data_IF_088208839030
#
_entry.id   IF_088208839030
#
_cell.length_a   1.000
_cell.length_b   1.000
_cell.length_c   1.000
_cell.angle_alpha   90.00
_cell.angle_beta   90.00
_cell.angle_gamma   90.00
#
_symmetry.space_group_name_H-M   'P 1'
#
loop_
_entity.id
_entity.type
_entity.pdbx_description
1 polymer ?
#
# COMPACT_ATOMS: atom_id res chain seq x y z
N UNK A 1 62.80 -58.85 22.34
CA UNK A 1 62.65 -60.05 20.81
C UNK A 1 62.65 -58.86 20.01
N UNK A 2 64.21 -58.06 19.53
CA UNK A 2 65.15 -58.88 18.59
C UNK A 2 64.57 -58.96 16.78
N UNK A 3 64.47 -58.66 16.36
CA UNK A 3 65.55 -58.65 15.28
C UNK A 3 65.25 -57.15 13.90
N UNK A 4 65.96 -56.52 13.91
CA UNK A 4 67.19 -55.80 12.94
C UNK A 4 67.26 -56.58 11.75
N UNK A 5 67.81 -55.51 10.73
CA UNK A 5 68.37 -55.64 9.15
C UNK A 5 67.40 -56.03 8.14
N UNK A 6 67.76 -55.13 7.26
CA UNK A 6 69.03 -54.91 6.62
C UNK A 6 68.85 -53.88 5.57
N UNK A 7 69.99 -52.76 5.66
CA UNK A 7 70.67 -51.91 4.38
C UNK A 7 70.43 -52.69 3.22
N UNK A 8 70.39 -52.03 1.78
CA UNK A 8 71.12 -51.80 0.55
C UNK A 8 70.84 -50.83 -0.08
N UNK A 9 72.18 -50.01 -0.50
CA UNK A 9 72.29 -48.86 -1.10
C UNK A 9 72.33 -48.89 -2.93
N UNK A 10 71.97 -48.53 -3.82
CA UNK A 10 72.51 -48.01 -4.46
C UNK A 10 71.42 -47.18 -5.32
N UNK A 11 71.95 -45.96 -6.25
CA UNK A 11 72.78 -45.56 -6.93
C UNK A 11 72.09 -44.06 -7.96
N UNK A 12 71.93 -43.21 -7.77
CA UNK A 12 72.36 -42.03 -8.49
C UNK A 12 71.39 -42.43 -10.43
N UNK A 13 71.38 -42.19 -10.53
CA UNK A 13 70.42 -41.01 -11.66
C UNK A 13 70.23 -39.90 -12.12
N UNK A 14 70.73 -38.77 -11.68
CA UNK A 14 70.37 -37.48 -12.76
C UNK A 14 69.79 -37.28 -13.83
N UNK A 15 68.49 -37.10 -13.49
CA UNK A 15 68.09 -36.01 -15.02
C UNK A 15 67.36 -34.87 -14.93
N UNK A 16 67.74 -34.27 -15.44
CA UNK A 16 67.38 -32.85 -15.54
C UNK A 16 66.44 -32.74 -16.36
N UNK A 17 65.57 -32.11 -15.52
CA UNK A 17 63.96 -32.26 -16.39
C UNK A 17 63.90 -30.57 -16.38
N UNK A 18 63.74 -30.21 -17.11
CA UNK A 18 63.72 -28.41 -17.46
C UNK A 18 62.17 -28.20 -17.29
N UNK A 19 62.13 -27.57 -15.55
CA UNK A 19 60.69 -26.35 -15.36
C UNK A 19 60.29 -25.72 -16.17
N UNK A 20 59.95 -25.57 -17.40
CA UNK A 20 58.99 -24.69 -17.68
C UNK A 20 57.66 -24.13 -17.20
N UNK A 21 58.42 -23.36 -16.79
CA UNK A 21 57.40 -22.15 -15.97
C UNK A 21 56.34 -21.55 -16.47
N UNK A 22 55.45 -21.95 -17.06
CA UNK A 22 53.87 -21.73 -17.71
C UNK A 22 53.46 -20.88 -17.17
N UNK A 23 53.83 -19.32 -16.98
CA UNK A 23 52.89 -18.44 -16.41
C UNK A 23 51.91 -18.47 -16.89
N UNK A 24 50.39 -19.28 -16.46
CA UNK A 24 49.55 -18.89 -16.79
C UNK A 24 48.79 -17.87 -16.07
N UNK A 25 48.11 -16.88 -17.21
CA UNK A 25 47.56 -15.40 -16.55
C UNK A 25 46.09 -16.45 -16.39
N UNK A 26 45.98 -16.70 -15.46
CA UNK A 26 44.40 -16.27 -15.11
C UNK A 26 44.06 -14.93 -15.25
N UNK A 27 43.42 -15.14 -16.34
CA UNK A 27 42.49 -14.12 -16.47
C UNK A 27 41.34 -14.26 -15.67
N UNK A 28 40.97 -13.84 -14.10
CA UNK A 28 40.24 -13.92 -13.48
C UNK A 28 39.30 -13.07 -14.17
N UNK A 29 38.36 -13.40 -15.44
CA UNK A 29 36.70 -12.60 -15.84
C UNK A 29 36.12 -12.80 -15.01
N UNK A 30 36.07 -11.82 -13.73
CA UNK A 30 35.05 -11.11 -13.05
C UNK A 30 34.22 -10.57 -14.14
N UNK A 31 33.58 -11.40 -14.69
CA UNK A 31 32.83 -10.89 -15.02
C UNK A 31 31.14 -10.63 -14.18
N UNK A 32 31.54 -9.49 -13.75
CA UNK A 32 30.56 -8.82 -12.73
C UNK A 32 29.73 -7.66 -13.73
N UNK A 33 28.42 -8.89 -13.83
CA UNK A 33 27.42 -8.25 -14.56
C UNK A 33 27.17 -7.10 -13.72
N UNK A 34 26.92 -5.74 -14.86
CA UNK A 34 26.85 -4.84 -13.87
C UNK A 34 25.35 -4.82 -13.61
N UNK A 35 25.17 -4.36 -11.85
CA UNK A 35 23.63 -4.37 -11.76
C UNK A 35 22.99 -3.64 -12.56
N UNK A 36 21.40 -3.75 -13.24
CA UNK A 36 20.78 -3.24 -13.92
C UNK A 36 20.51 -1.85 -12.99
N UNK A 37 20.04 -0.89 -13.14
CA UNK A 37 19.21 0.31 -13.44
C UNK A 37 17.95 -0.04 -12.61
N UNK A 38 17.32 0.53 -11.85
CA UNK A 38 15.85 0.68 -11.75
C UNK A 38 15.00 0.59 -13.23
N UNK A 39 15.11 1.38 -14.17
CA UNK A 39 14.37 0.82 -15.56
C UNK A 39 14.97 -0.32 -15.70
N UNK A 40 16.45 -0.36 -15.87
CA UNK A 40 16.47 -2.10 -16.59
C UNK A 40 15.60 -3.13 -16.11
N UNK A 41 15.96 -2.94 -14.98
CA UNK A 41 15.17 -3.70 -13.81
C UNK A 41 13.91 -4.28 -14.46
N UNK A 42 13.26 -3.31 -14.36
CA UNK A 42 11.52 -3.02 -14.99
C UNK A 42 11.31 -3.58 -16.48
N UNK A 43 12.17 -3.28 -16.68
CA UNK A 43 11.92 -3.42 -18.27
C UNK A 43 12.23 -4.90 -18.47
N UNK A 44 13.12 -5.37 -17.78
CA UNK A 44 13.82 -6.46 -18.40
C UNK A 44 12.95 -7.94 -17.75
N UNK A 45 12.00 -7.50 -16.78
CA UNK A 45 10.74 -8.76 -15.87
C UNK A 45 9.52 -8.00 -16.59
N UNK A 46 8.59 -9.22 -17.44
CA UNK A 46 7.61 -9.22 -17.78
C UNK A 46 6.33 -8.42 -16.89
N UNK A 47 6.50 -8.97 -15.74
CA UNK A 47 5.73 -8.94 -14.36
C UNK A 47 5.44 -7.45 -14.45
N UNK A 48 6.22 -6.77 -14.79
CA UNK A 48 6.19 -5.24 -14.70
C UNK A 48 5.87 -4.31 -15.69
N UNK A 49 5.34 -5.03 -17.02
CA UNK A 49 5.07 -4.65 -18.58
C UNK A 49 4.04 -3.41 -18.66
N UNK A 50 3.31 -3.57 -17.49
CA UNK A 50 2.09 -2.07 -17.31
C UNK A 50 2.97 -1.26 -16.70
N UNK A 51 3.94 -1.10 -15.64
CA UNK A 51 4.65 -0.13 -15.23
C UNK A 51 5.71 0.50 -15.80
N UNK A 52 6.41 -0.28 -17.21
CA UNK A 52 6.81 -0.03 -18.02
C UNK A 52 6.53 1.03 -18.97
N UNK A 53 4.98 0.64 -19.11
CA UNK A 53 4.49 1.36 -20.18
C UNK A 53 3.85 2.78 -19.62
N UNK A 54 3.63 2.70 -18.15
CA UNK A 54 3.04 4.03 -17.34
C UNK A 54 4.47 4.93 -17.36
N UNK A 55 5.77 4.24 -17.10
CA UNK A 55 7.13 4.92 -17.40
C UNK A 55 7.22 5.54 -18.39
N UNK A 56 7.25 4.56 -19.60
CA UNK A 56 7.05 5.53 -20.87
C UNK A 56 6.49 6.82 -21.01
N UNK A 57 4.91 6.63 -20.89
CA UNK A 57 3.94 7.40 -21.06
C UNK A 57 4.29 8.30 -19.79
N UNK A 58 4.79 8.77 -19.00
CA UNK A 58 5.30 9.53 -17.85
C UNK A 58 6.31 10.57 -18.45
N UNK A 59 7.43 9.85 -19.80
CA UNK A 59 8.72 10.20 -19.64
C UNK A 59 9.35 9.97 -18.65
N UNK A 60 9.58 9.56 -17.61
CA UNK A 60 10.42 8.77 -16.31
C UNK A 60 11.01 8.36 -16.73
N UNK A 61 11.48 7.12 -17.81
CA UNK A 61 12.86 6.64 -17.89
C UNK A 61 14.16 7.42 -18.02
N UNK A 62 14.62 8.35 -18.18
CA UNK A 62 15.87 9.19 -17.74
C UNK A 62 16.51 9.45 -16.37
N UNK A 63 14.74 9.73 -15.60
CA UNK A 63 14.71 9.99 -14.45
C UNK A 63 15.10 9.01 -13.30
N UNK A 64 14.53 7.81 -13.63
CA UNK A 64 14.69 6.77 -13.04
C UNK A 64 16.15 5.84 -13.53
N UNK A 65 16.66 6.22 -14.08
CA UNK A 65 17.78 5.78 -15.25
C UNK A 65 19.30 6.45 -14.26
N UNK A 66 18.94 8.07 -13.44
CA UNK A 66 19.66 8.59 -12.92
C UNK A 66 20.48 8.07 -11.86
N UNK A 67 21.45 8.57 -11.30
CA UNK A 67 22.66 8.04 -11.00
C UNK A 67 22.17 8.04 -9.23
N UNK A 68 20.67 8.10 -8.92
CA UNK A 68 20.22 7.42 -7.54
C UNK A 68 20.40 8.35 -6.27
N UNK A 69 20.94 7.71 -5.45
CA UNK A 69 19.99 6.54 -4.70
C UNK A 69 18.18 6.54 -4.79
N UNK A 70 17.26 5.85 -5.38
CA UNK A 70 15.87 5.57 -5.05
C UNK A 70 15.55 4.61 -4.64
N UNK A 71 14.10 4.81 -3.69
CA UNK A 71 13.48 3.65 -3.64
C UNK A 71 12.39 3.56 -4.32
N UNK A 72 11.84 2.62 -5.17
CA UNK A 72 10.92 2.62 -5.87
C UNK A 72 9.80 1.60 -5.26
N UNK A 73 8.56 1.75 -5.21
CA UNK A 73 7.58 0.52 -5.06
C UNK A 73 6.76 0.86 -5.90
N UNK A 74 7.34 -0.80 -6.49
CA UNK A 74 6.82 -1.45 -8.05
C UNK A 74 5.60 -2.11 -7.91
N UNK A 75 4.53 -1.30 -8.54
CA UNK A 75 3.53 -2.27 -8.82
C UNK A 75 3.99 -3.54 -9.72
N UNK A 76 3.32 -4.39 -9.86
CA UNK A 76 3.42 -5.92 -10.72
C UNK A 76 2.30 -5.72 -11.60
N UNK A 77 1.59 -6.45 -12.95
CA UNK A 77 1.03 -6.80 -13.72
C UNK A 77 -0.41 -6.69 -12.62
N UNK A 78 -0.08 -8.06 -11.88
CA UNK A 78 -1.35 -8.44 -11.28
C UNK A 78 -1.95 -7.27 -10.29
N UNK A 79 -0.70 -6.59 -9.22
CA UNK A 79 -1.17 -5.59 -8.59
C UNK A 79 -1.90 -4.24 -9.57
N UNK A 80 -1.92 -3.75 -10.70
CA UNK A 80 -2.45 -2.96 -11.35
C UNK A 80 -4.01 -3.61 -11.54
N UNK A 81 -3.90 -4.76 -12.06
CA UNK A 81 -5.62 -5.62 -12.05
C UNK A 81 -6.11 -5.63 -10.73
N UNK A 82 -5.26 -5.61 -9.57
CA UNK A 82 -5.99 -5.71 -8.17
C UNK A 82 -6.39 -4.24 -7.91
N UNK A 83 -6.02 -3.28 -8.41
CA UNK A 83 -6.05 -1.66 -8.17
C UNK A 83 -7.31 -1.39 -9.64
N UNK A 84 -7.93 -2.06 -10.13
CA UNK A 84 -8.86 -1.91 -11.62
C UNK A 84 -8.16 -0.57 -12.31
N UNK A 85 -6.89 -0.84 -12.47
CA UNK A 85 -6.32 -0.04 -13.64
C UNK A 85 -5.92 -1.00 -14.88
N UNK A 86 -6.44 -1.06 -15.46
CA UNK A 86 -6.23 -2.05 -16.77
C UNK A 86 -5.72 -0.85 -18.18
N UNK A 87 -5.00 -1.30 -19.38
CA UNK A 87 -4.20 -0.68 -19.65
C UNK A 87 -5.46 0.44 -20.62
N UNK A 88 -6.47 0.04 -20.80
CA UNK A 88 -7.31 1.46 -20.83
C UNK A 88 -7.50 2.68 -19.99
N UNK A 89 -7.48 2.37 -18.92
CA UNK A 89 -7.63 3.14 -17.57
C UNK A 89 -6.17 3.97 -17.41
N UNK A 90 -5.38 3.06 -17.61
CA UNK A 90 -3.84 3.98 -17.71
C UNK A 90 -3.67 4.90 -19.11
N UNK A 91 -4.21 4.34 -20.37
CA UNK A 91 -4.56 4.79 -21.53
C UNK A 91 -5.33 6.31 -21.80
N UNK A 92 -6.23 6.46 -20.41
CA UNK A 92 -6.94 7.20 -20.44
C UNK A 92 -6.39 8.96 -19.49
N UNK A 93 -5.45 8.54 -18.53
CA UNK A 93 -4.82 9.26 -17.76
C UNK A 93 -3.90 10.00 -18.32
N UNK A 94 -3.99 11.54 -18.75
CA UNK A 94 -2.92 12.32 -18.86
C UNK A 94 -1.44 12.17 -18.52
N UNK A 95 0.06 12.43 -19.38
CA UNK A 95 1.32 12.16 -18.88
C UNK A 95 1.44 12.76 -17.51
N UNK A 96 1.07 13.97 -17.25
CA UNK A 96 0.77 14.07 -15.88
C UNK A 96 0.45 13.68 -14.43
N UNK A 97 -0.78 13.17 -14.62
CA UNK A 97 -1.70 12.43 -14.00
C UNK A 97 -0.65 11.18 -13.75
N UNK A 98 -0.16 10.43 -15.18
CA UNK A 98 0.68 9.25 -14.27
C UNK A 98 1.87 9.69 -13.72
N UNK A 99 2.79 10.47 -14.44
CA UNK A 99 3.64 11.23 -13.64
C UNK A 99 3.60 11.47 -12.34
N UNK A 100 2.29 12.42 -11.91
CA UNK A 100 2.39 12.14 -10.62
C UNK A 100 2.13 10.46 -9.48
N UNK A 101 1.22 9.85 -9.83
CA UNK A 101 1.11 8.25 -9.67
C UNK A 101 2.50 7.82 -9.12
N UNK A 102 3.56 7.92 -10.33
CA UNK A 102 4.68 7.26 -10.44
C UNK A 102 5.83 7.91 -9.68
N UNK A 103 5.95 9.39 -9.16
CA UNK A 103 6.47 9.89 -8.50
C UNK A 103 6.03 9.82 -6.92
N UNK A 104 4.48 9.55 -6.65
CA UNK A 104 4.27 9.04 -5.69
C UNK A 104 4.89 7.95 -4.88
N UNK A 105 5.19 6.56 -5.88
CA UNK A 105 5.66 5.37 -5.38
C UNK A 105 7.26 5.38 -5.52
N UNK A 106 7.78 6.59 -5.52
CA UNK A 106 9.35 6.66 -5.44
C UNK A 106 9.82 7.74 -3.73
N UNK A 107 10.87 6.94 -3.50
CA UNK A 107 11.27 8.08 -2.11
C UNK A 107 13.20 8.28 -2.90
N UNK A 108 13.37 9.87 -2.30
CA UNK A 108 15.02 9.48 -2.73
C UNK A 108 15.58 8.86 -1.52
N UNK A 109 16.42 8.39 -1.87
CA UNK A 109 17.48 7.65 -0.54
C UNK A 109 17.30 6.42 -0.93
N UNK A 110 18.23 5.31 -0.51
CA UNK A 110 17.95 3.47 -0.73
C UNK A 110 17.93 3.23 0.86
N UNK A 111 16.34 2.66 0.69
CA UNK A 111 15.70 2.32 2.13
C UNK A 111 15.61 1.14 2.12
N UNK A 112 16.37 -0.16 2.58
CA UNK A 112 15.89 -0.96 2.63
C UNK A 112 14.64 -1.81 3.53
N UNK A 113 14.08 -2.64 3.57
CA UNK A 113 13.24 -3.46 4.37
C UNK A 113 12.87 -3.16 5.70
N UNK A 114 14.48 -3.87 5.95
CA UNK A 114 14.86 -3.55 8.04
C UNK A 114 15.04 -2.19 7.90
N UNK A 115 15.51 -1.26 7.34
CA UNK A 115 15.75 0.39 7.35
C UNK A 115 14.87 1.41 7.13
N UNK A 116 13.00 0.46 6.97
CA UNK A 116 11.97 1.17 7.34
C UNK A 116 11.46 1.33 8.44
N UNK A 117 10.69 2.40 8.70
CA UNK A 117 10.51 2.67 10.23
C UNK A 117 9.71 1.67 10.85
N UNK A 118 10.26 1.44 12.35
CA UNK A 118 9.05 0.43 12.84
C UNK A 118 7.69 1.42 13.53
N UNK A 119 6.81 0.66 13.43
CA UNK A 119 5.27 1.30 14.01
C UNK A 119 4.57 1.21 12.92
N UNK A 120 3.19 1.92 13.78
CA UNK A 120 1.99 2.05 12.91
C UNK A 120 2.27 3.31 12.12
N UNK A 121 2.21 3.40 10.67
CA UNK A 121 1.98 4.49 10.08
C UNK A 121 3.19 5.82 10.00
N UNK A 122 3.91 5.36 9.86
CA UNK A 122 5.02 6.48 9.86
C UNK A 122 5.49 7.30 8.72
N UNK A 123 5.08 7.91 8.77
CA UNK A 123 5.25 9.33 7.38
C UNK A 123 6.47 9.27 6.78
N UNK A 124 6.70 8.84 5.49
CA UNK A 124 7.49 9.25 4.64
C UNK A 124 7.00 9.71 2.96
N UNK A 125 7.80 10.82 3.17
CA UNK A 125 7.53 11.97 1.93
C UNK A 125 8.49 11.33 0.24
N UNK A 126 7.05 11.07 -0.51
CA UNK A 126 7.60 10.61 -1.73
C UNK A 126 8.22 11.89 -2.32
N UNK A 127 8.75 11.41 -3.80
CA UNK A 127 9.56 12.00 -4.33
C UNK A 127 8.36 13.49 -5.67
N UNK A 128 6.99 13.23 -5.42
CA UNK A 128 6.01 13.96 -5.68
C UNK A 128 6.04 15.28 -4.51
N UNK A 129 6.47 15.11 -3.35
CA UNK A 129 6.29 15.85 -2.47
C UNK A 129 5.34 15.29 -1.31
N UNK A 130 4.07 14.95 -1.75
CA UNK A 130 3.06 13.98 -0.69
C UNK A 130 3.66 13.09 0.24
N UNK A 131 2.47 12.56 1.10
CA UNK A 131 3.11 11.79 2.15
C UNK A 131 2.65 10.00 1.87
N UNK A 132 3.59 9.21 2.21
CA UNK A 132 2.90 7.34 2.06
C UNK A 132 2.80 7.50 3.79
N UNK A 133 2.76 6.13 4.21
CA UNK A 133 2.48 5.83 5.21
C UNK A 133 3.02 4.49 5.40
N UNK A 134 4.42 3.47 5.96
CA UNK A 134 4.96 2.83 6.43
C UNK A 134 4.25 1.98 8.16
N UNK A 135 4.15 0.55 7.55
CA UNK A 135 3.75 -0.01 8.93
C UNK A 135 4.72 -0.77 8.68
N UNK A 136 5.26 -1.41 9.48
CA UNK A 136 6.76 -2.37 9.23
C UNK A 136 6.35 -3.23 10.85
N UNK A 137 5.54 -4.52 10.70
CA UNK A 137 5.50 -5.38 11.57
C UNK A 137 5.59 -6.65 12.26
N UNK A 138 5.21 -8.27 12.33
CA UNK A 138 5.73 -9.27 12.43
C UNK A 138 5.09 -9.82 11.46
N UNK A 139 3.59 -9.52 10.10
CA UNK A 139 3.00 -9.82 9.22
C UNK A 139 4.15 -9.05 8.09
N UNK A 140 5.10 -8.28 7.63
CA UNK A 140 6.10 -7.71 7.17
C UNK A 140 5.66 -5.61 6.89
N UNK A 141 6.37 -5.57 5.72
CA UNK A 141 6.22 -4.18 5.55
C UNK A 141 5.04 -3.71 4.68
N UNK A 142 4.47 -2.77 5.46
CA UNK A 142 2.98 -2.28 4.33
C UNK A 142 3.46 -0.75 3.95
N UNK A 143 2.91 -0.16 2.96
CA UNK A 143 2.32 1.68 2.51
C UNK A 143 1.43 1.47 1.97
N UNK A 144 1.05 2.40 2.56
CA UNK A 144 -0.37 2.89 2.88
C UNK A 144 -1.43 2.03 3.05
N UNK A 145 -0.65 0.76 4.17
CA UNK A 145 -1.91 -0.30 4.27
C UNK A 145 -1.48 -1.64 3.29
N UNK A 146 -0.88 -1.11 2.16
CA UNK A 146 -0.62 -1.95 0.78
C UNK A 146 0.70 -3.14 0.95
N UNK A 147 0.41 -4.44 1.08
CA UNK A 147 1.14 -5.05 1.71
C UNK A 147 2.61 -4.96 0.55
N UNK A 148 4.11 -4.99 0.94
CA UNK A 148 4.88 -5.35 0.18
C UNK A 148 5.53 -7.01 0.00
N UNK A 149 5.10 -7.34 -1.02
CA UNK A 149 5.26 -8.99 -1.19
C UNK A 149 6.74 -9.38 -1.87
N UNK A 150 7.84 -8.70 -2.52
CA UNK A 150 9.03 -8.57 -2.58
C UNK A 150 9.43 -7.92 -2.33
N UNK A 151 10.93 -7.47 -1.15
CA UNK A 151 11.24 -6.38 -0.40
C UNK A 151 12.74 -6.31 -1.42
N UNK A 152 13.64 -5.64 -1.10
CA UNK A 152 15.33 -5.23 -1.75
C UNK A 152 15.81 -6.16 -2.65
N UNK A 153 15.00 -5.75 -3.95
CA UNK A 153 15.15 -6.05 -5.18
C UNK A 153 16.30 -4.78 -5.32
N UNK A 154 17.37 -5.05 -5.49
CA UNK A 154 18.29 -4.74 -5.82
C UNK A 154 18.62 -3.65 -7.26
N UNK A 155 19.00 -2.64 -7.63
CA UNK A 155 19.38 -1.77 -8.18
C UNK A 155 20.28 -0.98 -8.78
N UNK A 156 21.75 -0.47 -9.48
CA UNK A 156 22.80 -0.45 -9.12
C UNK A 156 22.61 1.45 -8.76
N UNK A 157 20.91 1.66 -9.13
CA UNK A 157 21.02 3.23 -8.89
C UNK A 157 20.15 3.39 -7.46
N UNK A 158 19.41 2.18 -6.84
CA UNK A 158 18.90 2.23 -5.69
C UNK A 158 18.12 0.76 -5.45
N UNK A 159 17.37 0.99 -5.14
CA UNK A 159 16.24 -0.72 -4.68
C UNK A 159 14.38 -0.61 -5.09
N UNK A 160 14.33 -1.49 -5.04
CA UNK A 160 13.03 -2.07 -5.20
C UNK A 160 12.03 -2.80 -4.95
N UNK A 161 10.55 -2.44 -4.45
CA UNK A 161 10.13 -3.09 -3.67
C UNK A 161 8.79 -3.55 -3.95
N UNK A 162 8.45 -4.50 -4.96
CA UNK A 162 7.32 -5.30 -5.50
C UNK A 162 6.16 -4.54 -4.36
N UNK A 163 5.02 -4.58 -4.79
CA UNK A 163 3.44 -3.87 -3.75
C UNK A 163 2.47 -4.62 -5.09
N UNK A 164 1.04 -5.18 -3.98
CA UNK A 164 0.46 -5.94 -3.64
C UNK A 164 -0.37 -5.04 -4.74
N UNK A 165 -0.88 -3.70 -4.96
CA UNK A 165 -1.59 -2.73 -5.34
C UNK A 165 -1.21 -1.36 -5.87
N UNK A 166 -1.41 -0.54 -6.58
CA UNK A 166 -0.50 0.84 -7.06
C UNK A 166 -0.96 1.89 -5.78
N UNK A 167 -0.29 2.55 -5.36
CA UNK A 167 -0.22 3.31 -4.69
C UNK A 167 -1.20 4.78 -4.86
N UNK A 168 -1.87 5.07 -4.52
CA UNK A 168 -2.46 6.30 -5.07
C UNK A 168 -2.67 7.46 -4.28
N UNK A 169 -2.28 8.72 -4.53
CA UNK A 169 -1.84 9.85 -3.97
C UNK A 169 -3.36 10.19 -3.73
N UNK A 170 -3.87 11.11 -2.70
CA UNK A 170 -4.98 11.68 -1.64
C UNK A 170 -5.33 12.94 -2.73
N UNK A 171 -6.46 12.57 -3.61
CA UNK A 171 -7.11 13.78 -4.11
C UNK A 171 -7.80 14.92 -3.36
N UNK A 172 -8.16 14.90 -2.14
CA UNK A 172 -8.34 15.83 -1.58
C UNK A 172 -8.41 15.26 0.26
N UNK A 173 -9.18 15.94 0.86
CA UNK A 173 -9.77 15.71 2.02
C UNK A 173 -10.55 14.64 2.41
N UNK A 174 -11.15 13.81 3.78
CA UNK A 174 -12.19 12.76 3.48
C UNK A 174 -12.85 13.20 2.95
N UNK A 175 -13.75 14.42 2.85
CA UNK A 175 -14.98 15.19 1.96
C UNK A 175 -14.43 14.82 0.93
N UNK A 176 -13.75 15.01 0.03
CA UNK A 176 -13.42 15.63 -1.37
C UNK A 176 -13.45 13.66 -1.98
N UNK A 177 -12.35 13.20 -0.56
CA UNK A 177 -12.22 11.91 -1.07
C UNK A 177 -13.34 11.11 -1.84
N UNK A 178 -14.09 11.03 -0.37
CA UNK A 178 -15.92 10.37 -0.99
C UNK A 178 -16.23 10.97 -1.63
N UNK A 179 -16.78 11.96 -1.89
CA UNK A 179 -16.96 12.77 -3.54
C UNK A 179 -16.49 12.19 -4.76
N UNK A 180 -15.81 11.99 -4.98
CA UNK A 180 -14.59 11.96 -5.82
C UNK A 180 -14.69 10.32 -6.34
N UNK A 181 -14.41 9.26 -5.49
CA UNK A 181 -13.99 8.13 -5.24
C UNK A 181 -14.88 7.12 -6.37
N UNK A 182 -16.06 7.56 -7.01
CA UNK A 182 -17.10 7.12 -8.07
C UNK A 182 -17.54 5.78 -7.43
N UNK A 183 -17.39 5.77 -6.22
CA UNK A 183 -17.70 4.32 -5.22
C UNK A 183 -19.26 4.01 -5.17
N UNK A 184 -20.02 4.75 -5.12
CA UNK A 184 -21.54 4.89 -5.05
C UNK A 184 -21.97 5.04 -3.55
N UNK A 185 -20.96 6.30 -3.20
CA UNK A 185 -21.22 6.51 -2.28
C UNK A 185 -22.20 7.95 -2.06
N UNK A 186 -22.98 8.31 -2.90
CA UNK A 186 -23.88 9.80 -2.99
C UNK A 186 -24.47 9.84 -1.91
N UNK A 187 -25.45 8.32 -1.36
CA UNK A 187 -26.24 8.57 -0.16
C UNK A 187 -25.52 8.84 1.15
N UNK A 188 -23.85 8.50 1.10
CA UNK A 188 -22.93 9.25 2.34
C UNK A 188 -23.35 10.65 2.08
N UNK A 189 -22.57 11.02 1.06
CA UNK A 189 -22.52 12.69 0.97
C UNK A 189 -23.72 13.41 1.46
N UNK A 190 -24.85 12.62 0.89
CA UNK A 190 -26.44 13.37 1.28
C UNK A 190 -26.39 13.42 2.79
N UNK A 191 -26.13 12.56 3.27
CA UNK A 191 -26.08 12.23 4.59
C UNK A 191 -25.14 12.80 5.41
N UNK A 192 -24.39 12.98 5.24
CA UNK A 192 -23.37 14.00 6.07
C UNK A 192 -23.80 15.50 5.55
N UNK A 193 -24.08 15.64 4.35
CA UNK A 193 -24.29 17.47 4.33
C UNK A 193 -26.08 17.55 5.32
N UNK A 194 -26.62 16.85 5.22
CA UNK A 194 -27.56 16.80 5.98
C UNK A 194 -27.23 17.08 7.42
N UNK A 195 -26.67 16.09 7.85
CA UNK A 195 -26.29 15.63 9.53
C UNK A 195 -25.56 17.53 9.84
N UNK A 196 -25.02 18.12 9.41
CA UNK A 196 -23.79 18.70 9.43
C UNK A 196 -24.53 20.41 9.13
N UNK A 197 -25.67 20.20 8.01
CA UNK A 197 -26.48 21.84 7.78
C UNK A 197 -27.98 21.67 8.28
N UNK A 198 -28.98 20.09 8.67
CA UNK A 198 -29.68 20.14 8.75
C UNK A 198 -30.35 20.87 10.00
N UNK A 199 -31.52 21.44 10.40
CA UNK A 199 -32.05 21.78 11.51
C UNK A 199 -32.05 20.73 12.81
N UNK A 200 -30.90 20.92 13.91
CA UNK A 200 -30.93 20.09 15.03
C UNK A 200 -29.23 19.41 14.32
N UNK A 201 -28.17 20.03 13.36
CA UNK A 201 -27.28 19.17 12.92
C UNK A 201 -26.12 19.19 13.73
N UNK A 202 -24.81 18.87 13.07
CA UNK A 202 -23.58 19.13 13.79
C UNK A 202 -22.76 19.60 12.71
N UNK A 203 -22.89 21.04 12.53
CA UNK A 203 -21.45 21.60 11.82
C UNK A 203 -19.92 20.96 11.97
N UNK A 204 -19.86 20.54 13.57
CA UNK A 204 -18.51 20.03 14.03
C UNK A 204 -18.24 19.02 13.02
N UNK A 205 -19.47 18.17 12.29
CA UNK A 205 -19.17 16.91 11.64
C UNK A 205 -18.38 16.92 10.35
N UNK A 206 -18.76 17.37 9.75
CA UNK A 206 -17.89 18.06 8.51
C UNK A 206 -16.47 19.23 8.71
N UNK A 207 -16.32 19.68 9.59
CA UNK A 207 -14.81 20.08 10.10
C UNK A 207 -13.87 19.23 10.65
N UNK A 208 -14.74 18.33 11.44
CA UNK A 208 -13.78 16.82 11.94
C UNK A 208 -13.75 16.12 10.57
N UNK A 209 -14.61 15.76 9.57
CA UNK A 209 -14.40 15.40 8.28
C UNK A 209 -13.20 15.63 7.32
N UNK A 210 -12.97 17.29 7.57
CA UNK A 210 -12.08 17.99 6.75
C UNK A 210 -10.70 18.67 7.43
N UNK A 211 -10.76 18.17 8.06
CA UNK A 211 -9.55 18.97 9.14
C UNK A 211 -9.00 17.46 10.34
N UNK A 212 -10.01 16.65 11.15
CA UNK A 212 -9.16 15.69 11.67
C UNK A 212 -8.43 14.64 11.42
N UNK A 213 -8.14 14.07 11.64
CA UNK A 213 -6.85 12.79 11.37
C UNK A 213 -7.74 12.04 12.05
N UNK A 214 -8.43 11.27 10.73
CA UNK A 214 -9.92 10.09 10.87
C UNK A 214 -9.65 8.84 9.89
N UNK A 215 -10.48 7.80 10.54
CA UNK A 215 -10.54 6.86 9.53
C UNK A 215 -12.12 6.72 9.12
N UNK A 216 -12.87 6.50 8.55
CA UNK A 216 -14.10 6.21 7.66
C UNK A 216 -14.40 4.76 7.29
N UNK A 217 -15.56 3.94 7.70
CA UNK A 217 -15.90 3.22 7.52
C UNK A 217 -16.93 3.39 6.50
N UNK A 218 -17.50 3.62 4.82
CA UNK A 218 -17.97 4.93 4.30
C UNK A 218 -19.05 3.19 3.31
N UNK A 219 -20.29 3.56 4.53
CA UNK A 219 -21.57 2.50 3.88
C UNK A 219 -21.49 3.12 2.36
N UNK A 220 -21.40 2.13 1.41
CA UNK A 220 -22.32 2.13 -0.27
C UNK A 220 -23.89 2.61 -0.31
N UNK A 221 -24.37 3.16 -1.45
CA UNK A 221 -25.52 3.57 -1.35
C UNK A 221 -26.67 2.73 -1.29
N UNK A 222 -26.34 1.12 -1.92
CA UNK A 222 -27.20 -0.16 -1.06
C UNK A 222 -27.31 0.09 0.22
N UNK A 223 -26.05 0.14 1.35
CA UNK A 223 -26.25 0.21 2.10
C UNK A 223 -27.32 1.04 3.56
N UNK A 224 -27.21 1.97 2.30
CA UNK A 224 -28.22 3.10 2.82
C UNK A 224 -29.91 2.44 2.39
N UNK A 225 -30.08 2.09 1.31
CA UNK A 225 -31.44 1.69 0.97
C UNK A 225 -31.17 0.07 1.58
N UNK A 226 -30.67 -0.84 1.56
CA UNK A 226 -31.39 -1.89 2.59
C UNK A 226 -31.85 -1.08 4.11
N UNK A 227 -31.44 0.01 4.75
CA UNK A 227 -31.39 0.41 5.91
C UNK A 227 -32.77 0.97 5.73
N UNK A 228 -32.88 1.97 5.13
CA UNK A 228 -34.36 2.97 4.86
C UNK A 228 -35.41 1.75 4.88
N UNK A 229 -35.30 0.96 4.24
CA UNK A 229 -36.23 -0.24 3.75
C UNK A 229 -36.36 -1.16 5.03
N UNK A 230 -35.58 -1.14 6.10
CA UNK A 230 -35.90 -2.01 6.97
C UNK A 230 -36.39 -1.20 8.24
N UNK A 231 -36.60 0.31 8.13
CA UNK A 231 -36.72 1.02 8.70
C UNK A 231 -38.46 1.89 8.25
N UNK A 232 -38.86 0.98 7.30
CA UNK A 232 -39.76 1.33 6.24
C UNK A 232 -40.21 2.81 6.18
N UNK A 233 -38.71 3.72 5.47
CA UNK A 233 -38.32 4.83 4.93
C UNK A 233 -37.92 4.63 3.91
N UNK A 234 -38.50 5.94 2.70
CA UNK A 234 -38.32 5.80 1.82
C UNK A 234 -36.73 6.85 1.10
N UNK A 235 -36.87 7.75 1.92
CA UNK A 235 -35.50 8.48 1.67
C UNK A 235 -35.11 9.21 2.89
N UNK A 236 -33.49 9.48 2.90
CA UNK A 236 -32.49 9.55 3.41
C UNK A 236 -33.25 11.21 4.49
N UNK A 237 -33.92 11.73 3.55
CA UNK A 237 -34.34 12.90 4.42
C UNK A 237 -35.79 12.52 5.61
N UNK A 238 -36.34 11.27 5.71
CA UNK A 238 -37.33 11.25 6.83
C UNK A 238 -36.46 10.72 8.13
N UNK A 239 -35.24 10.45 8.05
CA UNK A 239 -34.40 9.93 8.71
C UNK A 239 -33.96 11.28 9.95
N UNK A 240 -34.72 11.24 10.93
CA UNK A 240 -34.48 12.48 11.83
C UNK A 240 -32.86 12.70 12.21
N UNK A 241 -32.37 14.16 12.14
CA UNK A 241 -30.97 14.80 11.85
C UNK A 241 -30.23 14.24 13.25
N UNK A 242 -30.54 14.78 14.54
CA UNK A 242 -30.18 13.91 15.48
C UNK A 242 -29.83 12.22 15.12
N UNK A 243 -30.23 11.20 15.04
CA UNK A 243 -30.24 10.18 14.75
C UNK A 243 -29.28 9.99 13.79
N UNK A 244 -28.84 10.79 12.71
CA UNK A 244 -28.30 10.82 11.53
C UNK A 244 -26.41 10.95 12.15
N UNK A 245 -26.49 12.02 12.66
CA UNK A 245 -25.62 12.67 13.44
C UNK A 245 -24.73 11.24 13.88
N UNK A 246 -25.76 10.94 14.59
CA UNK A 246 -25.07 9.74 15.79
C UNK A 246 -24.43 8.60 14.89
N UNK A 247 -25.35 8.24 14.06
CA UNK A 247 -24.99 7.33 13.10
C UNK A 247 -23.73 7.75 12.38
N UNK A 248 -23.74 8.57 11.98
CA UNK A 248 -22.72 9.07 10.79
C UNK A 248 -21.11 9.26 11.69
N UNK A 249 -21.21 9.65 12.84
CA UNK A 249 -19.93 9.72 13.91
C UNK A 249 -19.73 8.19 14.48
N UNK A 250 -20.42 7.68 14.34
CA UNK A 250 -20.23 5.83 14.83
C UNK A 250 -19.69 4.92 13.09
N UNK A 251 -19.63 5.77 12.26
CA UNK A 251 -18.41 5.24 11.08
C UNK A 251 -17.55 6.05 11.30
N UNK A 252 -16.70 7.07 12.16
CA UNK A 252 -15.77 7.69 12.23
C UNK A 252 -15.24 7.10 13.41
N UNK A 253 -13.42 6.73 13.22
CA UNK A 253 -12.54 6.36 13.97
C UNK A 253 -11.81 7.48 14.08
N UNK A 254 -11.20 7.52 15.27
CA UNK A 254 -10.07 9.16 15.25
C UNK A 254 -8.60 8.28 14.84
N UNK A 255 -7.97 8.91 14.35
CA UNK A 255 -6.71 8.38 13.89
C UNK A 255 -6.74 7.73 12.77
N UNK A 256 -5.38 7.38 11.67
CA UNK A 256 -5.27 6.88 10.31
C UNK A 256 -5.54 5.23 10.92
N UNK A 257 -6.04 4.56 10.23
CA UNK A 257 -5.99 2.93 9.97
C UNK A 257 -6.00 2.35 9.23
N UNK A 258 -4.99 2.20 8.60
CA UNK A 258 -4.91 0.91 7.50
C UNK A 258 -5.39 -0.51 7.73
N UNK A 259 -5.30 -1.45 6.74
CA UNK A 259 -6.19 -2.67 6.85
C UNK A 259 -4.82 -3.41 7.37
N UNK A 260 -3.47 -2.89 7.56
CA UNK A 260 -2.71 -3.45 8.07
C UNK A 260 -2.52 -3.05 9.37
N UNK A 261 -3.30 -2.11 9.96
CA UNK A 261 -3.18 -1.99 11.52
C UNK A 261 -4.79 -2.40 11.94
N UNK A 262 -5.65 -2.67 11.45
CA UNK A 262 -6.84 -3.68 11.83
C UNK A 262 -6.38 -4.49 12.36
N UNK A 263 -7.15 -5.11 13.73
CA UNK A 263 -6.96 -6.17 14.07
C UNK A 263 -8.55 -6.89 14.96
N UNK A 264 -8.93 -8.53 14.98
CA UNK A 264 -10.06 -8.59 15.42
C UNK A 264 -9.61 -7.83 17.00
N UNK A 265 -11.56 -7.67 17.16
CA UNK A 265 -11.59 -6.94 18.55
C UNK A 265 -12.36 -5.86 18.41
N UNK A 266 -12.38 -5.07 19.38
CA UNK A 266 -13.27 -3.81 19.55
C UNK A 266 -12.43 -2.54 18.83
N UNK A 267 -12.93 -1.89 18.05
CA UNK A 267 -12.40 -0.69 17.77
C UNK A 267 -13.51 0.47 17.97
N UNK A 268 -13.00 1.58 18.74
CA UNK A 268 -13.31 2.64 19.66
C UNK A 268 -13.85 3.47 18.44
N UNK A 269 -15.08 4.53 18.49
CA UNK A 269 -16.12 5.38 17.53
C UNK A 269 -15.54 6.84 17.97
N UNK A 270 -15.80 7.62 17.02
CA UNK A 270 -15.85 9.28 17.35
C UNK A 270 -16.86 9.53 18.25
N UNK A 271 -17.85 8.60 17.97
CA UNK A 271 -19.14 8.78 18.38
C UNK A 271 -19.22 8.41 20.23
N UNK A 272 -18.26 7.78 20.38
CA UNK A 272 -18.59 6.92 21.63
C UNK A 272 -18.52 5.72 21.40
N UNK A 273 -18.56 4.82 22.06
CA UNK A 273 -18.96 3.59 22.37
C UNK A 273 -17.92 2.39 21.62
N UNK A 274 -18.52 1.31 20.75
CA UNK A 274 -16.89 0.11 20.16
C UNK A 274 -18.06 -0.19 18.75
N UNK A 275 -17.73 -0.46 18.21
CA UNK A 275 -17.74 -1.65 16.81
C UNK A 275 -16.94 -2.97 17.08
N UNK A 276 -16.87 -4.10 16.37
CA UNK A 276 -16.47 -5.33 16.72
C UNK A 276 -15.65 -5.43 15.05
N UNK A 277 -14.21 -5.40 15.05
CA UNK A 277 -13.96 -5.83 13.47
C UNK A 277 -13.31 -7.57 14.02
N UNK A 278 -13.53 -7.79 12.35
CA UNK A 278 -13.49 -9.43 11.92
C UNK A 278 -12.47 -9.62 11.04
N UNK A 279 -10.87 -9.59 10.98
CA UNK A 279 -10.24 -9.54 9.54
C UNK A 279 -9.66 -11.24 9.82
N UNK A 280 -10.48 -12.24 10.21
CA UNK A 280 -10.56 -13.53 9.81
C UNK A 280 -11.61 -14.19 9.24
N UNK A 281 -10.94 -14.61 7.73
CA UNK A 281 -11.93 -14.61 6.59
C UNK A 281 -11.86 -13.73 5.96
N UNK A 282 -13.37 -13.24 5.00
CA UNK A 282 -13.76 -11.68 4.99
C UNK A 282 -13.87 -10.67 6.09
N UNK A 283 -13.41 -9.53 5.87
CA UNK A 283 -13.07 -8.62 6.62
C UNK A 283 -14.29 -7.77 6.81
N UNK A 284 -14.85 -7.91 7.87
CA UNK A 284 -15.92 -7.23 8.65
C UNK A 284 -15.67 -6.48 9.65
N UNK A 285 -16.76 -5.27 10.09
CA UNK A 285 -17.12 -4.75 11.17
C UNK A 285 -18.64 -4.61 11.91
N UNK A 286 -18.91 -4.42 12.59
CA UNK A 286 -19.97 -4.87 13.13
C UNK A 286 -20.68 -3.69 14.56
N UNK A 287 -21.31 -2.85 14.48
CA UNK A 287 -22.04 -2.00 15.53
C UNK A 287 -22.81 -2.62 16.25
N UNK A 288 -22.94 -2.24 17.55
CA UNK A 288 -23.70 -2.90 18.62
C UNK A 288 -25.02 -3.34 18.27
N UNK A 289 -25.80 -2.40 17.78
CA UNK A 289 -27.61 -1.85 17.04
C UNK A 289 -27.34 -2.94 15.97
N UNK A 290 -26.72 -3.34 15.37
CA UNK A 290 -26.90 -4.56 13.81
C UNK A 290 -27.26 -5.34 14.02
N UNK A 291 -27.71 -6.42 15.53
CA UNK A 291 -28.54 -7.47 15.97
C UNK A 291 -27.47 -8.32 15.39
N UNK A 292 -26.33 -8.11 15.43
CA UNK A 292 -25.00 -9.44 14.74
C UNK A 292 -25.14 -9.78 13.17
N UNK A 293 -25.85 -8.78 12.65
CA UNK A 293 -25.42 -8.57 11.48
C UNK A 293 -23.77 -7.88 11.04
N UNK A 294 -23.21 -8.47 10.02
CA UNK A 294 -21.73 -7.69 9.81
C UNK A 294 -21.74 -7.22 8.77
N UNK A 295 -20.83 -5.63 8.56
CA UNK A 295 -20.38 -5.05 7.36
C UNK A 295 -19.57 -5.65 6.70
N UNK A 296 -19.48 -6.07 5.59
CA UNK A 296 -18.17 -6.76 5.00
C UNK A 296 -17.56 -5.21 4.76
N UNK A 297 -15.99 -5.38 4.77
CA UNK A 297 -15.06 -4.17 4.63
C UNK A 297 -14.43 -4.68 2.81
N UNK A 298 -15.30 -3.96 1.63
CA UNK A 298 -15.42 -4.83 1.06
C UNK A 298 -14.11 -4.13 -0.43
N UNK A 299 -13.62 -2.89 -0.14
CA UNK A 299 -12.50 -2.25 -0.40
C UNK A 299 -11.85 -1.12 1.01
N UNK A 300 -10.54 -1.35 0.92
CA UNK A 300 -9.75 -0.69 1.77
C UNK A 300 -8.66 0.31 1.14
N UNK A 301 -8.47 1.14 2.26
CA UNK A 301 -6.86 1.79 2.23
C UNK A 301 -7.41 2.81 1.01
N UNK A 302 -8.55 3.63 0.91
CA UNK A 302 -8.72 4.88 0.20
C UNK A 302 -7.59 6.13 0.76
N UNK A 303 -6.70 6.88 0.38
CA UNK A 303 -6.39 7.64 0.45
C UNK A 303 -7.27 9.04 0.64
N UNK A 304 -7.04 9.45 1.77
CA UNK A 304 -7.37 11.32 1.67
C UNK A 304 -6.22 11.94 2.20
N UNK A 305 -5.95 13.07 2.40
CA UNK A 305 -5.31 13.79 2.78
C UNK A 305 -4.84 13.78 4.50
N UNK A 306 -5.85 13.87 4.80
CA UNK A 306 -6.37 13.70 6.05
C UNK A 306 -6.92 12.62 7.50
N UNK A 307 -6.45 11.26 6.31
CA UNK A 307 -7.21 10.08 6.71
C UNK A 307 -7.42 8.99 5.47
N UNK A 308 -8.13 8.01 6.26
CA UNK A 308 -8.20 6.89 5.23
C UNK A 308 -9.77 6.70 5.31
N UNK A 309 -10.30 5.87 4.00
CA UNK A 309 -11.52 5.53 4.11
C UNK A 309 -11.57 3.99 3.75
N UNK A 310 -12.40 3.19 4.27
CA UNK A 310 -12.87 1.82 3.94
C UNK A 310 -14.20 1.66 3.55
N UNK A 311 -14.72 1.19 2.16
CA UNK A 311 -15.69 0.87 2.30
C UNK A 311 -16.65 -0.48 2.66
N UNK A 312 -17.98 0.18 3.16
CA UNK A 312 -18.42 -1.37 3.75
C UNK A 312 -20.19 -1.30 2.98
N UNK A 313 -20.24 -2.59 3.03
CA UNK A 313 -21.75 -2.51 2.58
C UNK A 313 -22.88 -2.88 3.36
N UNK A 314 -22.73 -2.06 4.48
CA UNK A 314 -24.03 -2.27 5.43
C UNK A 314 -23.67 -0.81 6.44
N UNK A 315 -24.59 -0.13 6.91
CA UNK A 315 -24.37 1.03 7.59
C UNK A 315 -24.37 0.21 9.44
N UNK A 316 -23.49 1.17 10.10
CA UNK A 316 -23.00 0.37 11.45
C UNK A 316 -24.46 1.64 12.09
N UNK A 317 -24.79 0.57 13.05
CA UNK A 317 -25.66 0.91 13.91
C UNK A 317 -25.33 1.17 15.44
N UNK A 318 -25.11 2.12 15.68
CA UNK A 318 -24.51 2.17 17.57
C UNK A 318 -25.30 1.35 18.49
#
# INVERSE_FOLDING_TARGET
MLRQKDLSLRAIGVSFVLLVAMTGCDKDDNNMVAERTITETVVANDDFSVLESAVIKANLQATLSSDGPFTVFAPDNAAFTASGISPAVLGSLSPQQVENILLYHALSGKVLAANMPAGPNEKVITANGDSVFVTRNSSGVFVNGIRVEQADINASNGVIHRIEKVLMPAGGDLVATVQTAGLGLDSLVKAVLRASNGAGGDPSLITALQTGRLTVFAPVNAAFTQLLQALGLNDINEVPVPTLVAVLKYHVVPGRAFSSDLANGSLAMLAGGSTTISISGTPSISGSGNAGLKANITNTNIMARNGVVHIIDRVLLP
#
